data_IF_106136311510
#
_entry.id   IF_106136311510
#
_cell.length_a   1.000
_cell.length_b   1.000
_cell.length_c   1.000
_cell.angle_alpha   90.00
_cell.angle_beta   90.00
_cell.angle_gamma   90.00
#
_symmetry.space_group_name_H-M   'P 1'
#
loop_
_entity.id
_entity.type
_entity.pdbx_description
1 polymer ?
#
# COMPACT_ATOMS: atom_id res chain seq x y z
N UNK A 1 20.84 11.08 2.91
CA UNK A 1 20.02 10.05 4.22
C UNK A 1 18.83 9.75 3.92
N UNK A 2 18.48 8.61 3.19
CA UNK A 2 17.35 8.66 3.43
C UNK A 2 16.82 7.81 4.92
N UNK A 3 15.85 8.78 5.26
CA UNK A 3 15.28 7.88 6.76
C UNK A 3 14.54 7.24 6.66
N UNK A 4 14.81 6.05 6.21
CA UNK A 4 14.14 4.98 5.62
C UNK A 4 13.22 4.42 7.08
N UNK A 5 12.00 5.30 7.58
CA UNK A 5 11.25 4.77 8.56
C UNK A 5 10.31 3.58 8.86
N UNK A 6 11.14 2.44 8.86
CA UNK A 6 9.82 1.13 8.66
C UNK A 6 8.86 1.55 9.25
N UNK A 7 7.82 1.70 9.15
CA UNK A 7 6.15 1.49 9.45
C UNK A 7 5.38 0.23 9.71
N UNK A 8 5.06 -0.21 10.81
CA UNK A 8 4.04 -1.56 11.16
C UNK A 8 3.24 -0.88 10.19
N UNK A 9 1.96 -1.97 10.80
CA UNK A 9 0.97 -1.80 10.07
C UNK A 9 0.39 -1.21 10.27
N UNK A 10 -0.01 -0.58 11.38
CA UNK A 10 -0.80 0.27 12.02
C UNK A 10 -0.67 1.94 11.61
N UNK A 11 0.57 2.19 11.63
CA UNK A 11 1.49 3.38 11.33
C UNK A 11 1.15 3.65 9.66
N UNK A 12 1.63 2.21 8.69
CA UNK A 12 1.13 2.11 7.22
C UNK A 12 -0.16 2.59 6.90
N UNK A 13 -1.21 1.96 7.97
CA UNK A 13 -2.71 2.52 7.65
C UNK A 13 -2.82 4.17 7.71
N UNK A 14 -2.08 4.63 8.94
CA UNK A 14 -2.55 5.55 9.18
C UNK A 14 -1.93 6.76 8.47
N UNK A 15 -0.56 6.58 8.04
CA UNK A 15 0.33 7.17 7.08
C UNK A 15 -0.74 7.23 5.64
N UNK A 16 -1.74 6.29 5.25
CA UNK A 16 -2.02 6.01 3.41
C UNK A 16 -3.54 6.62 3.89
N UNK A 17 -3.90 6.37 4.80
CA UNK A 17 -5.08 7.50 5.50
C UNK A 17 -5.15 8.88 5.54
N UNK A 18 -3.79 9.11 6.31
CA UNK A 18 -3.65 10.78 5.86
C UNK A 18 -2.90 11.26 4.89
N UNK A 19 -2.53 10.24 4.34
CA UNK A 19 -1.47 11.34 2.86
C UNK A 19 -2.52 11.23 1.77
N UNK A 20 -3.35 9.70 1.28
CA UNK A 20 -3.83 9.51 0.40
C UNK A 20 -5.49 9.45 0.28
N UNK A 21 -6.09 9.67 1.98
CA UNK A 21 -7.65 9.44 2.17
C UNK A 21 -7.87 7.97 2.02
N UNK A 22 -6.98 7.28 1.83
CA UNK A 22 -7.64 5.44 1.73
C UNK A 22 -6.34 5.02 2.22
N UNK A 23 -6.70 4.08 3.04
CA UNK A 23 -6.50 3.10 4.02
C UNK A 23 -6.38 2.79 5.19
N UNK A 24 -6.81 0.84 5.45
CA UNK A 24 -6.56 1.03 6.67
C UNK A 24 -5.99 -0.82 7.06
N UNK A 25 -5.41 -0.83 8.53
CA UNK A 25 -4.93 -1.81 8.90
C UNK A 25 -5.29 -3.02 8.34
N UNK A 26 -6.68 -3.14 8.69
CA UNK A 26 -7.61 -4.10 8.47
C UNK A 26 -7.20 -4.64 6.25
N UNK A 27 -7.11 -3.54 5.71
CA UNK A 27 -7.27 -3.97 4.41
C UNK A 27 -5.50 -4.40 4.19
N UNK A 28 -4.65 -3.67 4.68
CA UNK A 28 -3.20 -4.00 4.51
C UNK A 28 -2.83 -5.17 5.43
N UNK A 29 -3.84 -6.17 6.16
CA UNK A 29 -3.53 -7.22 6.50
C UNK A 29 -4.27 -8.06 5.68
N UNK A 30 -4.88 -7.93 5.50
CA UNK A 30 -5.83 -9.17 4.11
C UNK A 30 -5.19 -9.40 3.21
N UNK A 31 -4.90 -7.94 2.47
CA UNK A 31 -3.97 -8.19 1.46
C UNK A 31 -2.24 -8.87 1.73
N UNK A 32 -1.88 -8.45 2.74
CA UNK A 32 -0.51 -9.71 3.31
C UNK A 32 -0.97 -10.86 3.29
N UNK A 33 -2.20 -11.05 3.88
CA UNK A 33 -2.66 -12.54 3.06
C UNK A 33 -3.29 -12.88 1.74
N UNK A 34 -3.83 -12.46 1.03
CA UNK A 34 -4.26 -12.76 -0.27
C UNK A 34 -3.21 -12.54 -1.68
N UNK A 35 -2.47 -11.61 -1.30
CA UNK A 35 -1.56 -10.81 -2.50
C UNK A 35 -2.29 -10.04 -2.98
N UNK A 36 -1.26 -9.08 -3.95
CA UNK A 36 -1.63 -7.70 -4.17
C UNK A 36 -1.61 -6.26 -3.19
N UNK A 37 -1.05 -6.69 -1.85
CA UNK A 37 -0.47 -5.26 -0.73
C UNK A 37 0.68 -5.01 -1.58
N UNK A 38 1.07 -3.56 -1.05
CA UNK A 38 2.22 -2.91 -0.81
C UNK A 38 3.51 -3.75 -0.41
N UNK A 39 4.49 -3.80 -1.25
CA UNK A 39 5.91 -4.67 -0.59
C UNK A 39 5.95 -4.10 0.80
N UNK A 40 6.43 -5.34 1.48
CA UNK A 40 6.60 -5.73 2.85
C UNK A 40 7.88 -6.26 3.09
N UNK A 41 8.66 -6.02 4.25
CA UNK A 41 9.85 -6.60 4.86
C UNK A 41 9.16 -7.18 5.22
N UNK A 42 9.35 -8.99 6.33
CA UNK A 42 9.30 -9.63 6.95
C UNK A 42 10.27 -9.63 8.10
N UNK A 43 10.47 -9.00 9.73
CA UNK A 43 11.40 -8.77 10.15
C UNK A 43 10.55 -10.17 11.22
N UNK A 44 10.77 -11.01 11.53
CA UNK A 44 10.23 -12.44 11.76
C UNK A 44 8.68 -12.10 12.01
N UNK A 45 8.13 -11.82 13.54
CA UNK A 45 6.67 -11.90 13.42
C UNK A 45 6.51 -10.53 12.81
N UNK A 46 7.00 -9.43 12.54
CA UNK A 46 6.50 -8.32 12.45
C UNK A 46 6.38 -8.10 11.09
N UNK A 47 5.46 -7.30 10.72
CA UNK A 47 5.48 -6.83 8.76
C UNK A 47 5.69 -5.61 9.07
N UNK A 48 6.89 -5.14 8.65
CA UNK A 48 7.68 -4.08 7.98
C UNK A 48 6.82 -3.27 6.77
N UNK A 49 6.59 -1.90 6.89
CA UNK A 49 6.80 -1.25 5.07
C UNK A 49 6.85 -0.31 5.15
N UNK A 50 7.78 0.35 4.18
CA UNK A 50 8.61 1.28 3.61
C UNK A 50 7.20 2.31 3.21
N UNK A 51 7.59 3.56 3.54
CA UNK A 51 6.78 4.74 3.05
C UNK A 51 7.01 4.85 1.10
N UNK A 52 7.99 4.34 0.46
CA UNK A 52 8.29 4.54 -0.71
C UNK A 52 7.14 3.20 -1.00
N UNK A 53 7.09 1.94 -0.32
CA UNK A 53 6.35 0.91 -1.14
C UNK A 53 4.92 1.56 -0.87
N UNK A 54 4.61 1.80 0.05
CA UNK A 54 3.07 2.00 0.65
C UNK A 54 2.41 3.51 -0.74
N UNK A 55 3.42 4.47 -1.34
CA UNK A 55 3.03 5.08 -1.93
C UNK A 55 3.20 4.53 -3.45
N UNK A 56 4.20 3.81 -3.83
CA UNK A 56 3.53 3.21 -5.09
C UNK A 56 2.78 2.14 -5.41
N UNK A 57 2.52 1.68 -4.02
CA UNK A 57 1.45 1.27 -4.12
C UNK A 57 -0.04 1.63 -4.02
N UNK A 58 -0.26 2.81 -3.21
CA UNK A 58 -0.93 3.50 -3.54
C UNK A 58 -1.41 4.73 -4.99
N UNK A 59 -0.15 4.69 -5.68
CA UNK A 59 -0.29 5.24 -6.80
C UNK A 59 -0.84 3.99 -8.17
N UNK A 60 0.08 3.30 -7.50
CA UNK A 60 -0.68 1.56 -8.34
C UNK A 60 -2.54 1.40 -8.66
N UNK A 61 -3.21 1.71 -7.03
CA UNK A 61 -3.79 1.57 -6.61
C UNK A 61 -5.01 2.76 -7.46
N UNK A 62 -4.54 4.14 -7.20
CA UNK A 62 -4.80 5.32 -7.78
C UNK A 62 -5.38 5.31 -9.23
N UNK A 63 -4.17 4.86 -10.06
CA UNK A 63 -3.97 4.84 -10.90
C UNK A 63 -3.76 6.09 -11.78
N UNK A 64 -3.03 6.27 -12.87
CA UNK A 64 -2.83 7.31 -13.85
C UNK A 64 -4.20 8.23 -13.99
N UNK A 65 -4.21 9.56 -14.14
CA UNK A 65 -5.91 10.21 -13.86
C UNK A 65 -6.53 9.82 -15.07
N UNK A 66 -7.41 9.02 -14.66
CA UNK A 66 -8.18 8.30 -15.42
C UNK A 66 -9.65 9.41 -15.73
N UNK A 67 -9.55 10.24 -16.76
CA UNK A 67 -10.41 11.34 -17.53
C UNK A 67 -11.87 10.32 -17.99
N UNK A 68 -12.34 9.44 -17.28
CA UNK A 68 -13.12 7.89 -18.17
C UNK A 68 -12.79 7.15 -17.35
N UNK A 69 -14.08 6.65 -16.93
CA UNK A 69 -14.39 5.22 -15.88
C UNK A 69 -14.19 3.98 -16.64
N UNK A 70 -14.16 4.19 -17.91
CA UNK A 70 -13.51 2.70 -18.45
C UNK A 70 -12.73 1.84 -18.67
N UNK A 71 -11.94 2.45 -18.35
CA UNK A 71 -9.98 1.85 -18.69
C UNK A 71 -10.21 1.47 -18.00
N UNK A 72 -10.22 0.78 -16.57
CA UNK A 72 -10.18 -0.34 -15.82
C UNK A 72 -9.98 -1.67 -16.33
N UNK A 73 -8.70 -1.79 -17.20
CA UNK A 73 -8.41 -2.59 -17.35
C UNK A 73 -7.56 -3.55 -16.16
N UNK A 74 -7.54 -4.64 -15.31
CA UNK A 74 -8.15 -5.81 -16.37
C UNK A 74 -6.92 -6.78 -16.61
N UNK A 75 -5.63 -7.08 -15.56
CA UNK A 75 -4.96 -7.92 -15.92
C UNK A 75 -4.26 -7.89 -14.09
N UNK A 76 -3.95 -9.23 -13.61
CA UNK A 76 -3.12 -10.29 -12.88
C UNK A 76 -3.08 -11.53 -12.81
N UNK A 77 -3.27 -12.35 -13.90
CA UNK A 77 -3.19 -14.05 -13.51
C UNK A 77 -3.11 -14.50 -13.07
#
# INVERSE_FOLDING_TARGET
MHDQKYLRRKDAAEYLKAVWGFGSAQTLAKLACHGGGPAFHRAGSVVLYTRDALDKWAESRIGPELKSTSEAVGETA
#
